data_IF_670274329067
#
_entry.id   IF_670274329067
#
_cell.length_a   1.000
_cell.length_b   1.000
_cell.length_c   1.000
_cell.angle_alpha   90.00
_cell.angle_beta   90.00
_cell.angle_gamma   90.00
#
_symmetry.space_group_name_H-M   'P 1'
#
loop_
_entity.id
_entity.type
_entity.pdbx_description
1 polymer ?
#
# COMPACT_ATOMS: atom_id res chain seq x y z
N UNK A 1 -5.89 1.76 -17.70
CA UNK A 1 -5.54 2.90 -17.54
C UNK A 1 -4.39 2.76 -16.70
N UNK A 2 -3.71 3.59 -17.00
CA UNK A 2 -2.52 3.35 -15.95
C UNK A 2 -2.74 4.85 -15.39
N UNK A 3 -2.03 4.68 -13.60
CA UNK A 3 -2.27 6.22 -13.15
C UNK A 3 -0.76 6.05 -12.70
N UNK A 4 0.10 7.63 -12.81
CA UNK A 4 1.12 8.07 -12.43
C UNK A 4 0.97 8.35 -11.03
N UNK A 5 1.68 8.20 -10.05
CA UNK A 5 2.11 8.50 -8.62
C UNK A 5 3.61 9.52 -8.73
N UNK A 6 3.29 11.10 -8.45
CA UNK A 6 5.09 11.49 -8.61
C UNK A 6 5.19 11.26 -6.62
N UNK A 7 6.43 10.32 -6.90
CA UNK A 7 6.61 9.99 -5.85
C UNK A 7 7.19 11.15 -5.03
N UNK A 8 8.05 12.34 -5.63
CA UNK A 8 8.50 13.60 -4.75
C UNK A 8 7.04 14.29 -4.03
N UNK A 9 6.06 13.89 -4.18
CA UNK A 9 4.76 14.33 -3.14
C UNK A 9 5.05 13.61 -1.59
N UNK A 10 5.57 12.76 -1.09
CA UNK A 10 6.03 11.47 -0.40
C UNK A 10 6.71 11.78 0.43
N UNK A 11 7.08 12.02 1.72
CA UNK A 11 8.22 11.73 2.53
C UNK A 11 9.00 10.87 2.26
N UNK A 12 8.40 9.65 2.23
CA UNK A 12 8.75 8.15 1.95
C UNK A 12 7.82 6.80 1.25
N UNK A 13 8.22 6.29 0.39
CA UNK A 13 7.25 5.65 -0.29
C UNK A 13 7.52 4.22 0.13
N UNK A 14 6.64 3.53 0.61
CA UNK A 14 7.09 1.82 1.22
C UNK A 14 6.42 1.04 0.35
N UNK A 15 6.98 -0.18 0.18
CA UNK A 15 6.13 -1.05 -0.70
C UNK A 15 6.61 -2.37 -0.11
N UNK A 16 5.42 -2.87 -0.33
CA UNK A 16 5.04 -3.96 0.88
C UNK A 16 4.17 -5.27 -0.64
N UNK A 17 4.63 -6.73 -0.24
CA UNK A 17 4.44 -7.47 -0.95
C UNK A 17 4.13 -8.70 0.25
N UNK A 18 3.07 -9.96 -0.56
CA UNK A 18 2.80 -11.06 0.02
C UNK A 18 2.44 -10.56 2.09
N UNK A 19 1.11 -10.31 2.24
CA UNK A 19 0.84 -9.67 3.39
C UNK A 19 0.36 -11.21 3.97
N UNK A 20 -0.57 -11.80 3.02
CA UNK A 20 -1.20 -12.73 3.13
C UNK A 20 -2.03 -12.93 4.42
N UNK A 21 -2.69 -12.27 4.71
CA UNK A 21 -3.72 -11.78 5.81
C UNK A 21 -3.54 -11.46 7.05
N UNK A 22 -1.48 -11.42 7.19
CA UNK A 22 -0.80 -10.72 8.35
C UNK A 22 -1.06 -9.24 8.60
N UNK A 23 -2.22 -9.03 8.81
CA UNK A 23 -2.68 -7.62 9.16
C UNK A 23 -1.60 -7.02 10.39
N UNK A 24 -1.75 -7.69 11.71
CA UNK A 24 -1.13 -7.26 12.85
C UNK A 24 0.64 -6.95 12.81
N UNK A 25 0.65 -7.45 11.45
CA UNK A 25 2.30 -7.88 11.43
C UNK A 25 2.81 -6.54 10.42
N UNK A 26 1.66 -6.36 9.82
CA UNK A 26 1.72 -5.40 8.84
C UNK A 26 2.00 -3.78 9.85
N UNK A 27 1.02 -3.99 10.79
CA UNK A 27 0.48 -2.43 11.70
C UNK A 27 1.73 -2.19 12.52
N UNK A 28 2.35 -3.19 13.29
CA UNK A 28 3.71 -3.00 14.11
C UNK A 28 4.61 -3.10 13.05
N UNK A 29 5.03 -3.20 12.05
CA UNK A 29 6.28 -3.11 11.14
C UNK A 29 6.46 -1.55 11.04
N UNK A 30 4.53 -1.07 9.74
CA UNK A 30 4.14 0.63 9.79
C UNK A 30 4.96 1.46 11.11
N UNK A 31 4.55 1.29 12.11
CA UNK A 31 4.34 1.36 13.36
C UNK A 31 5.90 1.40 13.64
N UNK A 32 6.89 0.40 13.67
CA UNK A 32 7.99 0.86 13.83
C UNK A 32 8.94 0.98 12.83
N UNK A 33 8.32 1.54 11.75
CA UNK A 33 9.06 2.80 10.86
C UNK A 33 8.53 4.02 11.16
N UNK A 34 7.72 4.53 12.11
CA UNK A 34 7.15 5.78 12.05
C UNK A 34 6.28 5.82 11.01
N UNK A 35 5.56 4.94 10.17
CA UNK A 35 4.77 5.54 9.27
C UNK A 35 3.69 6.39 9.71
N UNK A 36 3.70 7.46 8.60
CA UNK A 36 3.00 8.64 8.66
C UNK A 36 1.67 8.42 7.48
N UNK A 37 0.44 8.07 7.52
CA UNK A 37 -0.27 8.14 6.69
C UNK A 37 -1.02 9.18 5.53
N UNK A 38 -0.32 10.71 6.62
CA UNK A 38 -0.32 12.09 5.83
C UNK A 38 0.58 12.66 4.85
N UNK A 39 1.89 11.86 5.52
CA UNK A 39 3.21 12.10 4.89
C UNK A 39 3.96 11.11 3.76
N UNK A 40 3.38 10.15 4.02
CA UNK A 40 3.99 8.22 3.64
C UNK A 40 3.12 7.66 2.72
N UNK A 41 3.70 7.27 1.71
CA UNK A 41 2.31 6.02 0.91
C UNK A 41 2.89 5.22 1.19
N UNK A 42 1.93 3.81 1.08
CA UNK A 42 2.22 2.71 1.14
C UNK A 42 1.27 2.41 -0.15
N UNK A 43 2.67 1.09 -0.97
CA UNK A 43 2.10 0.27 -1.76
C UNK A 43 1.94 -1.20 -1.90
N UNK A 44 0.34 -2.15 -1.79
CA UNK A 44 0.39 -3.42 -1.96
C UNK A 44 0.74 -3.61 -3.06
N UNK A 45 1.86 -4.63 -3.53
CA UNK A 45 2.14 -5.07 -4.63
C UNK A 45 1.86 -6.65 -4.65
N UNK A 46 1.17 -7.44 -4.14
CA UNK A 46 0.57 -8.52 -3.97
C UNK A 46 0.13 -9.23 -2.42
N UNK A 47 -0.91 -10.46 -3.30
CA UNK A 47 -1.26 -11.14 -1.58
C UNK A 47 -1.48 -10.76 -0.51
N UNK A 48 -2.49 -9.59 -0.85
CA UNK A 48 -2.81 -9.31 0.38
C UNK A 48 -3.88 -9.99 1.71
N UNK A 49 -4.45 -11.17 0.60
CA UNK A 49 -5.39 -12.17 1.37
C UNK A 49 -4.81 -13.22 1.35
N UNK A 50 -5.40 -14.55 1.74
CA UNK A 50 -5.30 -15.95 2.08
C UNK A 50 -3.90 -16.01 3.34
N UNK A 51 -4.38 -17.31 3.32
CA UNK A 51 -3.34 -18.11 4.20
C UNK A 51 -2.97 -17.41 5.37
N UNK A 52 -3.51 -16.22 5.89
CA UNK A 52 -3.23 -15.71 7.24
C UNK A 52 -4.77 -15.69 7.99
N UNK A 53 -4.57 -15.36 9.46
CA UNK A 53 -5.64 -15.44 10.20
C UNK A 53 -6.94 -13.70 9.95
N UNK A 54 -6.36 -13.14 9.54
CA UNK A 54 -6.61 -11.33 9.89
C UNK A 54 -7.32 -11.06 8.22
N UNK A 55 -7.35 -11.85 7.04
CA UNK A 55 -7.56 -11.59 5.25
C UNK A 55 -8.34 -10.79 5.26
N UNK A 56 -9.91 -11.16 6.05
CA UNK A 56 -10.67 -9.69 6.13
C UNK A 56 -10.27 -8.54 6.76
N UNK A 57 -9.69 -8.22 7.79
CA UNK A 57 -9.00 -7.62 8.35
C UNK A 57 -8.15 -6.51 7.42
N UNK A 58 -7.28 -7.31 6.65
CA UNK A 58 -6.26 -7.38 5.50
C UNK A 58 -7.14 -6.58 4.05
N UNK A 59 -8.48 -7.32 3.88
CA UNK A 59 -9.23 -6.22 2.96
C UNK A 59 -10.00 -5.29 3.12
N UNK A 60 -9.66 -5.00 4.45
CA UNK A 60 -11.13 -3.74 5.09
C UNK A 60 -9.38 -2.42 5.21
N UNK A 61 -7.87 -3.19 5.22
CA UNK A 61 -7.36 -1.62 4.68
C UNK A 61 -7.73 -0.76 3.01
N UNK A 62 -8.24 -1.51 2.32
CA UNK A 62 -8.57 -1.17 1.22
C UNK A 62 -9.37 0.08 1.20
N UNK A 63 -10.76 -0.01 2.25
CA UNK A 63 -11.70 0.82 2.89
C UNK A 63 -11.00 1.79 3.59
N UNK A 64 -10.07 1.85 4.35
CA UNK A 64 -9.96 2.44 5.28
C UNK A 64 -9.43 4.02 4.91
N UNK A 65 -9.16 4.96 6.04
CA UNK A 65 -8.78 6.18 5.27
C UNK A 65 -7.57 6.57 5.53
N UNK A 66 -6.75 6.62 4.94
CA UNK A 66 -5.11 6.55 5.03
C UNK A 66 -4.77 8.03 4.37
N UNK A 67 -5.20 9.14 5.54
CA UNK A 67 -4.63 10.18 5.72
C UNK A 67 -6.21 10.96 4.58
N UNK A 68 -5.12 12.32 3.98
CA UNK A 68 -6.34 13.34 3.59
C UNK A 68 -7.35 13.21 2.36
N UNK A 69 -6.67 12.61 1.46
CA UNK A 69 -7.36 11.53 1.06
C UNK A 69 -6.99 9.88 0.87
N UNK A 70 -7.87 9.29 0.31
CA UNK A 70 -7.47 7.69 0.47
C UNK A 70 -6.30 7.08 -0.24
N UNK A 71 -5.80 6.96 0.73
CA UNK A 71 -3.84 6.52 0.10
C UNK A 71 -3.42 5.15 0.63
N UNK A 72 -4.11 4.58 0.91
CA UNK A 72 -3.60 2.77 0.65
C UNK A 72 -3.85 2.46 -0.87
N UNK A 73 -2.81 2.42 -1.70
CA UNK A 73 -2.78 2.20 -3.03
C UNK A 73 -2.34 0.19 -3.22
N UNK A 74 -3.28 -0.50 -3.29
CA UNK A 74 -2.95 -1.86 -3.72
C UNK A 74 -2.78 -2.21 -5.44
N UNK A 75 -1.91 -2.15 -5.85
CA UNK A 75 -1.43 -2.67 -7.31
C UNK A 75 -1.28 -3.79 -7.32
N UNK A 76 -1.84 -4.59 -8.19
CA UNK A 76 -1.19 -5.62 -8.84
C UNK A 76 -0.06 -6.01 -9.88
N UNK A 77 0.33 -4.99 -10.30
CA UNK A 77 1.31 -4.43 -10.92
C UNK A 77 2.06 -2.90 -11.22
N UNK A 78 3.69 -3.54 -10.46
CA UNK A 78 4.52 -1.96 -10.53
C UNK A 78 5.40 -2.51 -11.51
N UNK A 79 5.66 -1.02 -12.12
CA UNK A 79 6.55 -0.93 -13.28
C UNK A 79 7.87 0.11 -12.67
N UNK A 80 8.69 0.16 -12.53
CA UNK A 80 9.95 0.89 -11.58
C UNK A 80 10.60 1.88 -12.25
N UNK A 81 10.40 3.26 -12.73
CA UNK A 81 11.61 3.81 -13.64
C UNK A 81 12.64 4.70 -12.85
N UNK A 82 13.58 5.07 -13.23
CA UNK A 82 14.42 5.58 -12.25
C UNK A 82 14.06 7.15 -11.53
N UNK A 83 12.75 7.95 -11.69
CA UNK A 83 12.74 9.08 -11.07
C UNK A 83 11.52 9.13 -11.01
N UNK A 84 11.04 8.02 -11.08
CA UNK A 84 8.86 7.76 -10.97
C UNK A 84 8.23 5.84 -10.82
N UNK A 85 7.38 5.93 -10.24
CA UNK A 85 6.67 4.62 -10.99
C UNK A 85 5.37 4.95 -11.37
N UNK A 86 4.93 3.95 -12.35
CA UNK A 86 4.05 4.32 -13.05
C UNK A 86 3.17 2.82 -12.30
N UNK A 87 1.80 2.43 -12.37
CA UNK A 87 0.90 1.72 -11.79
C UNK A 87 -0.12 1.96 -12.44
N UNK A 88 -0.29 0.14 -12.21
CA UNK A 88 -1.91 0.27 -13.39
C UNK A 88 -2.88 -0.04 -11.79
N UNK A 89 -3.73 0.95 -11.87
CA UNK A 89 -5.08 0.40 -10.66
C UNK A 89 -5.77 -0.24 -11.35
N UNK A 90 -6.10 -1.72 -11.11
CA UNK A 90 -7.67 -2.33 -10.91
C UNK A 90 -8.20 -1.57 -9.70
N UNK A 91 -9.52 -0.86 -10.01
CA UNK A 91 -10.80 -0.16 -9.31
C UNK A 91 -11.40 -1.42 -9.48
N UNK A 92 -11.36 -2.27 -8.74
CA UNK A 92 -13.00 -3.06 -8.81
C UNK A 92 -14.18 -2.33 -8.12
#
# INVERSE_FOLDING_TARGET
MYQRIEGGMWRHVWVVSDIHGCYQWLMDELKRRHFNPYEDLLISVGDVIDRGPDSVKCLQLIHEKWGNDSNLLIVFYVQIMPDDFVMQLHRF
#
